data_IF_274826164509
#
_entry.id   IF_274826164509
#
_cell.length_a   1.000
_cell.length_b   1.000
_cell.length_c   1.000
_cell.angle_alpha   90.00
_cell.angle_beta   90.00
_cell.angle_gamma   90.00
#
_symmetry.space_group_name_H-M   'P 1'
#
loop_
_entity.id
_entity.type
_entity.pdbx_description
1 polymer ?
#
# COMPACT_ATOMS: atom_id res chain seq x y z
N UNK A 1 32.78 18.62 -3.72
CA UNK A 1 32.33 18.76 -4.22
C UNK A 1 31.43 18.72 -4.88
N UNK A 2 30.72 18.55 -4.81
CA UNK A 2 30.26 18.80 -5.33
C UNK A 2 29.53 17.84 -5.93
N UNK A 3 30.02 17.53 -6.02
CA UNK A 3 29.06 16.23 -6.61
C UNK A 3 28.00 15.83 -6.19
N UNK A 4 27.60 15.68 -5.17
CA UNK A 4 26.53 15.36 -4.69
C UNK A 4 25.20 15.65 -5.31
N UNK A 5 24.87 16.80 -5.76
CA UNK A 5 24.03 17.73 -6.26
C UNK A 5 23.46 16.87 -7.83
N UNK A 6 23.45 16.02 -8.34
CA UNK A 6 22.89 15.98 -9.68
C UNK A 6 22.39 13.98 -9.00
N UNK A 7 23.17 13.59 -7.60
CA UNK A 7 22.55 12.13 -7.71
C UNK A 7 21.44 12.23 -7.29
N UNK A 8 20.90 13.28 -6.22
CA UNK A 8 19.42 13.46 -5.81
C UNK A 8 18.49 13.36 -6.96
N UNK A 9 18.90 14.84 -7.98
CA UNK A 9 17.49 14.72 -8.68
C UNK A 9 17.46 13.27 -9.82
N UNK A 10 18.24 12.82 -10.25
CA UNK A 10 17.78 12.11 -10.76
C UNK A 10 17.24 10.71 -10.10
N UNK A 11 17.37 10.23 -9.06
CA UNK A 11 16.53 9.47 -8.14
C UNK A 11 15.34 9.93 -8.01
N UNK A 12 14.90 11.09 -7.56
CA UNK A 12 14.14 11.80 -7.31
C UNK A 12 12.62 11.58 -8.83
N UNK A 13 13.40 11.93 -9.97
CA UNK A 13 12.70 11.32 -11.10
C UNK A 13 12.18 9.89 -11.13
N UNK A 14 13.34 8.83 -11.00
CA UNK A 14 12.99 8.12 -11.30
C UNK A 14 11.48 7.36 -10.03
N UNK A 15 11.66 7.80 -8.91
CA UNK A 15 10.63 7.69 -7.72
C UNK A 15 9.71 7.99 -8.62
N UNK A 16 9.21 9.44 -8.50
CA UNK A 16 8.51 9.67 -9.32
C UNK A 16 7.24 8.70 -10.39
N UNK A 17 8.17 8.45 -11.29
CA UNK A 17 7.55 7.27 -12.02
C UNK A 17 7.07 6.12 -11.62
N UNK A 18 7.92 5.80 -10.95
CA UNK A 18 7.52 4.93 -9.65
C UNK A 18 6.13 4.30 -9.64
N UNK A 19 6.20 6.11 -8.83
CA UNK A 19 4.52 6.17 -7.78
C UNK A 19 3.31 6.68 -8.98
N UNK A 20 4.05 6.45 -10.27
CA UNK A 20 2.63 6.95 -11.41
C UNK A 20 1.99 5.36 -11.44
N UNK A 21 2.40 4.49 -10.75
CA UNK A 21 2.13 2.81 -11.82
C UNK A 21 1.35 2.22 -10.56
N UNK A 22 0.72 2.48 -9.74
CA UNK A 22 -0.20 2.03 -9.43
C UNK A 22 -1.31 1.23 -10.03
N UNK A 23 -1.66 0.13 -9.66
CA UNK A 23 -3.00 -0.68 -10.54
C UNK A 23 -3.88 -1.18 -9.14
N UNK A 24 -5.06 -1.54 -9.51
CA UNK A 24 -6.30 -1.91 -8.81
C UNK A 24 -5.51 -3.31 -8.06
N UNK A 25 -6.14 -3.57 -7.32
CA UNK A 25 -5.90 -5.13 -6.82
C UNK A 25 -6.95 -5.99 -6.19
N UNK A 26 -6.36 -6.80 -5.72
CA UNK A 26 -8.05 -7.95 -5.54
C UNK A 26 -7.78 -7.26 -3.58
N UNK A 27 -8.82 -7.88 -3.39
CA UNK A 27 -8.79 -7.71 -2.31
C UNK A 27 -7.81 -8.61 -1.36
N UNK A 28 -7.97 -9.72 -1.82
CA UNK A 28 -7.11 -10.92 -1.17
C UNK A 28 -5.32 -10.17 -1.16
N UNK A 29 -4.86 -9.94 -2.61
CA UNK A 29 -3.77 -9.63 -2.73
C UNK A 29 -2.99 -8.05 -1.53
N UNK A 30 -4.25 -7.31 -1.29
CA UNK A 30 -4.36 -6.44 -0.39
C UNK A 30 -4.03 -6.94 0.93
N UNK A 31 -4.71 -7.64 1.53
CA UNK A 31 -4.77 -8.18 2.94
C UNK A 31 -3.55 -9.40 3.26
N UNK A 32 -2.81 -10.08 1.73
CA UNK A 32 -1.70 -10.76 1.96
C UNK A 32 -0.84 -9.83 2.01
N UNK A 33 -0.75 -8.43 1.40
CA UNK A 33 0.51 -7.60 1.82
C UNK A 33 0.51 -6.90 3.21
N UNK A 34 -0.64 -6.53 3.61
CA UNK A 34 -0.96 -6.24 4.65
C UNK A 34 -0.07 -6.83 6.02
N UNK A 35 -0.65 -8.67 5.80
CA UNK A 35 -0.56 -9.58 6.84
C UNK A 35 1.76 -9.66 6.57
N UNK A 36 1.35 -9.52 5.37
CA UNK A 36 3.58 -10.01 5.63
C UNK A 36 4.08 -8.58 6.48
N UNK A 37 3.42 -7.29 6.12
CA UNK A 37 3.88 -6.02 6.81
C UNK A 37 3.75 -6.22 8.38
N UNK A 38 3.22 -7.44 9.20
CA UNK A 38 2.61 -7.27 10.48
C UNK A 38 1.37 -6.73 10.75
N UNK A 39 0.58 -7.07 9.91
CA UNK A 39 -0.88 -6.00 10.14
C UNK A 39 -1.54 -7.62 10.59
N UNK A 40 -2.52 -7.28 11.34
CA UNK A 40 -3.53 -8.59 11.64
C UNK A 40 -4.82 -7.87 11.86
N UNK A 41 -5.69 -8.88 10.90
CA UNK A 41 -7.28 -8.52 10.94
C UNK A 41 -7.46 -8.68 12.23
N UNK A 42 -8.20 -8.16 12.75
CA UNK A 42 -9.05 -7.50 14.23
C UNK A 42 -10.42 -7.88 14.05
N UNK A 43 -10.97 -7.09 13.21
CA UNK A 43 -12.20 -7.19 13.07
C UNK A 43 -13.04 -7.58 11.58
N UNK A 44 -13.71 -7.71 11.28
CA UNK A 44 -14.59 -8.07 9.96
C UNK A 44 -16.02 -7.33 10.40
N UNK A 45 -16.69 -6.46 9.49
CA UNK A 45 -17.61 -5.95 9.58
C UNK A 45 -18.27 -5.58 8.76
N UNK A 46 -18.99 -6.80 7.71
CA UNK A 46 -19.62 -6.64 6.60
C UNK A 46 -18.70 -6.51 5.50
N UNK A 47 -18.84 -5.97 4.86
CA UNK A 47 -17.85 -6.15 3.58
C UNK A 47 -16.40 -5.16 4.01
N UNK A 48 -16.15 -4.79 5.50
CA UNK A 48 -14.96 -3.88 5.94
C UNK A 48 -14.18 -4.97 6.87
N UNK A 49 -12.91 -5.19 6.12
CA UNK A 49 -12.11 -6.26 6.99
C UNK A 49 -10.83 -5.09 7.64
N UNK A 50 -10.76 -4.82 9.15
CA UNK A 50 -10.07 -3.64 9.67
C UNK A 50 -8.63 -4.54 10.26
N UNK A 51 -7.68 -4.26 9.72
CA UNK A 51 -6.08 -4.58 9.77
C UNK A 51 -5.52 -3.68 10.84
N UNK A 52 -4.53 -4.16 12.07
CA UNK A 52 -4.19 -3.16 12.77
C UNK A 52 -2.73 -3.93 12.79
N UNK A 53 -1.51 -3.23 12.82
CA UNK A 53 0.14 -3.53 13.49
C UNK A 53 0.11 -3.01 14.67
N UNK A 54 0.71 -3.96 15.36
CA UNK A 54 1.21 -3.76 16.94
C UNK A 54 1.71 -2.14 17.25
N UNK A 55 2.03 -1.31 16.33
CA UNK A 55 2.47 -0.06 16.41
C UNK A 55 1.54 0.65 16.31
N UNK A 56 0.19 0.43 16.26
CA UNK A 56 -1.15 1.51 16.05
C UNK A 56 -1.32 1.97 15.04
N UNK A 57 -1.08 1.57 13.64
CA UNK A 57 -1.34 1.78 12.40
C UNK A 57 -2.35 1.01 12.25
N UNK A 58 -3.39 1.07 11.40
CA UNK A 58 -4.32 0.57 10.97
C UNK A 58 -5.39 1.00 10.18
N UNK A 59 -5.65 0.29 9.05
CA UNK A 59 -6.65 0.39 7.96
C UNK A 59 -8.10 -0.35 7.89
N UNK A 60 -8.74 -0.14 6.26
CA UNK A 60 -9.57 -0.77 6.50
C UNK A 60 -9.68 -0.84 5.14
N UNK A 61 -10.32 -2.27 4.92
CA UNK A 61 -9.90 -3.13 3.15
C UNK A 61 -11.30 -3.58 2.94
N UNK A 62 -11.82 -2.79 2.04
CA UNK A 62 -12.98 -3.05 1.07
C UNK A 62 -12.67 -4.15 0.93
N UNK A 63 -13.71 -5.34 1.03
CA UNK A 63 -14.23 -6.45 0.36
C UNK A 63 -15.26 -7.05 0.04
N UNK A 64 -15.43 -6.83 -1.34
CA UNK A 64 -16.37 -6.91 -2.27
C UNK A 64 -16.26 -7.97 -2.98
N UNK A 65 -17.08 -9.12 -2.95
CA UNK A 65 -16.72 -10.37 -4.16
C UNK A 65 -16.96 -10.08 -5.51
N UNK A 66 -15.89 -10.28 -6.59
CA UNK A 66 -15.43 -10.00 -7.99
C UNK A 66 -15.41 -8.47 -7.95
N UNK A 67 -15.09 -7.76 -7.04
CA UNK A 67 -14.44 -6.21 -7.02
C UNK A 67 -12.86 -6.11 -6.54
N UNK A 68 -12.28 -5.64 -7.41
CA UNK A 68 -11.06 -4.90 -7.00
C UNK A 68 -11.13 -4.19 -6.38
N UNK A 69 -10.36 -3.77 -5.62
CA UNK A 69 -10.30 -2.04 -4.52
C UNK A 69 -9.30 -1.33 -5.71
N UNK A 70 -9.96 -0.25 -5.76
CA UNK A 70 -9.93 0.80 -6.99
C UNK A 70 -8.68 1.48 -6.33
N UNK A 71 -8.17 2.15 -7.21
CA UNK A 71 -6.54 2.89 -7.25
C UNK A 71 -6.68 3.82 -5.83
N UNK A 72 -7.92 4.59 -6.07
CA UNK A 72 -7.40 5.83 -5.07
C UNK A 72 -8.24 5.05 -3.51
N UNK A 73 -8.87 4.08 -3.50
CA UNK A 73 -9.03 3.17 -2.39
C UNK A 73 -7.70 2.74 -1.78
N UNK A 74 -6.71 1.97 -2.47
CA UNK A 74 -5.51 1.59 -2.47
C UNK A 74 -4.81 2.32 -2.18
N UNK A 75 -4.68 3.62 -2.06
CA UNK A 75 -3.49 4.39 -2.31
C UNK A 75 -3.73 4.62 -1.11
N UNK A 76 -5.01 4.94 -0.40
CA UNK A 76 -5.00 5.15 1.17
C UNK A 76 -5.19 4.13 2.12
N UNK A 77 -5.38 3.04 1.47
CA UNK A 77 -4.31 2.30 2.17
C UNK A 77 -3.47 1.63 2.61
N UNK A 78 -2.38 1.93 1.55
CA UNK A 78 -1.30 1.58 1.45
C UNK A 78 -0.46 3.33 2.63
N UNK A 79 -1.42 4.64 2.40
CA UNK A 79 -0.70 5.14 2.98
C UNK A 79 -1.14 5.03 4.77
N UNK A 80 -2.16 4.75 5.24
CA UNK A 80 -2.47 4.20 6.20
C UNK A 80 -1.87 3.40 6.89
N UNK A 81 -1.05 2.45 5.98
CA UNK A 81 -0.23 1.20 6.97
C UNK A 81 1.34 2.07 6.60
N UNK A 82 1.55 2.86 5.70
CA UNK A 82 2.94 3.25 5.90
C UNK A 82 3.74 1.97 4.66
N UNK A 83 3.25 1.99 3.91
CA UNK A 83 3.52 1.13 2.80
C UNK A 83 3.71 2.04 1.74
N UNK A 84 5.21 1.96 0.90
CA UNK A 84 5.53 2.46 -0.37
C UNK A 84 4.47 1.73 -1.63
N UNK A 85 4.03 2.77 -2.55
CA UNK A 85 3.50 2.07 -3.67
C UNK A 85 4.43 0.84 -4.25
N UNK A 86 5.63 1.11 -4.46
CA UNK A 86 7.05 0.62 -4.34
C UNK A 86 6.88 -1.13 -3.94
N UNK A 87 6.67 -1.10 -2.43
CA UNK A 87 6.95 -2.52 -1.72
C UNK A 87 5.69 -2.91 -2.07
N UNK A 88 4.91 -2.29 -2.36
CA UNK A 88 3.04 -3.25 -2.54
C UNK A 88 3.20 -3.98 -3.72
N UNK A 89 4.04 -3.09 -4.84
CA UNK A 89 4.22 -3.94 -5.94
C UNK A 89 4.74 -5.10 -5.88
N UNK A 90 5.95 -5.10 -5.09
CA UNK A 90 7.13 -5.67 -5.28
C UNK A 90 6.33 -6.73 -4.64
N UNK A 91 5.50 -6.65 -3.53
CA UNK A 91 5.28 -7.70 -2.53
C UNK A 91 3.73 -8.30 -3.51
N UNK A 92 3.13 -7.69 -4.13
CA UNK A 92 1.67 -8.16 -4.28
C UNK A 92 1.62 -9.68 -5.11
#
# INVERSE_FOLDING_TARGET
MRLVSPYPSRLRLTRLRSMSKLHPAKPAEVMHVLEKKGFRLIRQSGSHAIYRHPDDRWTTVPIHPGKDVAKGTLRKILKDAGITIEEFEKMR
#
